data_IF_547658768395
#
_entry.id   IF_547658768395
#
_cell.length_a   1.000
_cell.length_b   1.000
_cell.length_c   1.000
_cell.angle_alpha   90.00
_cell.angle_beta   90.00
_cell.angle_gamma   90.00
#
_symmetry.space_group_name_H-M   'P 1'
#
loop_
_entity.id
_entity.type
_entity.pdbx_description
1 polymer ?
#
# COMPACT_ATOMS: atom_id res chain seq x y z
N UNK A 1 -28.33 4.58 -25.84
CA UNK A 1 -28.52 4.28 -24.29
C UNK A 1 -27.70 4.68 -23.64
N UNK A 2 -26.06 4.20 -23.58
CA UNK A 2 -25.39 4.54 -22.74
C UNK A 2 -24.61 6.00 -22.68
N UNK A 3 -24.48 6.57 -24.04
CA UNK A 3 -24.41 7.65 -24.38
C UNK A 3 -25.24 8.61 -23.52
N UNK A 4 -26.65 8.31 -23.96
CA UNK A 4 -27.89 9.34 -23.22
C UNK A 4 -28.16 9.28 -22.15
N UNK A 5 -27.08 8.02 -21.45
CA UNK A 5 -27.07 8.51 -19.76
C UNK A 5 -26.28 9.31 -19.06
N UNK A 6 -25.02 9.19 -20.31
CA UNK A 6 -24.10 10.62 -19.90
C UNK A 6 -24.29 11.87 -20.38
N UNK A 7 -26.01 12.38 -20.68
CA UNK A 7 -26.13 13.65 -20.83
C UNK A 7 -25.63 13.99 -22.27
N UNK A 8 -25.61 12.75 -23.48
CA UNK A 8 -25.42 12.92 -24.69
C UNK A 8 -24.24 13.71 -24.87
N UNK A 9 -25.19 14.75 -26.02
CA UNK A 9 -23.96 16.03 -26.94
C UNK A 9 -23.70 17.05 -25.56
N UNK A 10 -24.43 17.16 -24.51
CA UNK A 10 -24.46 18.29 -23.81
C UNK A 10 -23.56 17.42 -22.86
N UNK A 11 -23.41 15.91 -22.92
CA UNK A 11 -22.71 15.88 -21.68
C UNK A 11 -20.85 16.06 -21.56
N UNK A 12 -20.25 15.36 -20.70
CA UNK A 12 -18.69 15.79 -21.17
C UNK A 12 -17.87 14.56 -22.10
N UNK A 13 -18.57 13.70 -22.42
CA UNK A 13 -18.41 12.89 -24.12
C UNK A 13 -17.94 14.07 -25.06
N UNK A 14 -19.70 15.06 -24.95
CA UNK A 14 -19.69 15.76 -26.47
C UNK A 14 -20.26 15.37 -27.78
N UNK A 15 -20.18 15.11 -28.93
CA UNK A 15 -20.46 14.56 -30.15
C UNK A 15 -19.72 13.70 -30.14
N UNK A 16 -20.19 12.89 -30.93
CA UNK A 16 -19.47 11.64 -31.56
C UNK A 16 -18.66 12.21 -32.52
N UNK A 17 -17.19 11.58 -32.78
CA UNK A 17 -16.26 11.75 -34.18
C UNK A 17 -16.74 10.49 -34.80
N UNK A 18 -16.89 9.19 -34.48
CA UNK A 18 -17.42 8.41 -35.59
C UNK A 18 -18.62 7.73 -34.99
N UNK A 19 -18.91 6.80 -36.33
CA UNK A 19 -20.34 5.72 -35.85
C UNK A 19 -19.84 4.63 -34.95
N UNK A 20 -20.51 3.90 -34.71
CA UNK A 20 -20.26 2.52 -34.33
C UNK A 20 -18.84 1.54 -35.36
N UNK A 21 -18.14 1.52 -34.44
CA UNK A 21 -16.93 0.36 -35.55
C UNK A 21 -17.12 -0.67 -34.60
N UNK A 22 -16.74 -1.39 -35.51
CA UNK A 22 -16.55 -2.85 -35.12
C UNK A 22 -15.08 -2.83 -34.20
N UNK A 23 -14.44 -3.78 -33.73
CA UNK A 23 -13.06 -4.10 -33.50
C UNK A 23 -12.68 -4.93 -34.20
N UNK A 24 -11.18 -4.76 -34.21
CA UNK A 24 -10.44 -5.52 -35.26
C UNK A 24 -10.22 -7.01 -35.04
N UNK A 25 -10.27 -7.34 -33.32
CA UNK A 25 -10.30 -8.54 -33.09
C UNK A 25 -12.03 -8.98 -33.27
N UNK A 26 -12.79 -8.63 -33.42
CA UNK A 26 -14.37 -9.01 -33.88
C UNK A 26 -15.19 -8.96 -31.87
N UNK A 27 -14.49 -8.59 -31.32
CA UNK A 27 -15.01 -9.21 -29.95
C UNK A 27 -15.92 -7.80 -29.43
N UNK A 28 -16.08 -6.65 -30.13
CA UNK A 28 -16.61 -5.79 -29.70
C UNK A 28 -17.10 -4.15 -30.66
N UNK A 29 -17.51 -2.96 -30.38
CA UNK A 29 -17.71 -2.14 -30.65
C UNK A 29 -17.12 -0.95 -29.99
N UNK A 30 -16.75 0.02 -30.43
CA UNK A 30 -16.86 1.51 -30.29
C UNK A 30 -17.05 2.46 -30.57
N UNK A 31 -17.24 3.33 -29.85
CA UNK A 31 -17.58 4.92 -30.48
C UNK A 31 -16.59 5.67 -29.95
N UNK A 32 -15.95 6.81 -30.65
CA UNK A 32 -14.83 7.96 -30.31
C UNK A 32 -16.00 9.24 -30.21
N UNK A 33 -15.62 9.81 -28.86
CA UNK A 33 -16.35 10.71 -28.79
C UNK A 33 -15.39 12.07 -28.49
N UNK A 34 -15.58 13.46 -28.22
CA UNK A 34 -14.61 14.39 -28.28
C UNK A 34 -14.23 14.39 -26.79
N UNK A 35 -14.73 13.91 -26.00
CA UNK A 35 -13.97 14.13 -24.63
C UNK A 35 -13.50 12.07 -24.25
N UNK A 36 -14.08 11.49 -24.83
CA UNK A 36 -13.86 10.34 -24.53
C UNK A 36 -14.10 9.13 -25.99
N UNK A 37 -14.00 7.75 -25.40
CA UNK A 37 -14.62 6.61 -25.99
C UNK A 37 -15.49 5.72 -24.86
N UNK A 38 -16.60 5.17 -25.84
CA UNK A 38 -17.64 4.16 -25.25
C UNK A 38 -17.37 2.88 -26.17
N UNK A 39 -16.84 2.21 -25.21
CA UNK A 39 -16.50 0.27 -25.45
C UNK A 39 -17.84 -0.43 -25.50
N UNK A 40 -17.95 -1.16 -26.26
CA UNK A 40 -19.28 -2.77 -25.78
C UNK A 40 -18.43 -3.84 -26.31
N UNK A 41 -18.57 -4.29 -25.19
CA UNK A 41 -18.22 -6.21 -25.28
C UNK A 41 -19.42 -6.93 -25.22
N UNK A 42 -20.17 -8.23 -25.56
CA UNK A 42 -20.99 -8.92 -25.05
C UNK A 42 -20.66 -9.36 -23.52
N UNK A 43 -19.46 -9.52 -23.32
CA UNK A 43 -19.44 -9.50 -21.80
C UNK A 43 -19.42 -8.86 -20.91
N UNK A 44 -18.86 -7.35 -21.67
CA UNK A 44 -19.12 -5.89 -20.09
C UNK A 44 -19.90 -5.08 -20.50
N UNK A 45 -20.70 -5.38 -21.86
CA UNK A 45 -22.13 -4.36 -21.67
C UNK A 45 -21.03 -2.93 -22.59
N UNK A 46 -21.57 -2.01 -22.31
CA UNK A 46 -21.25 -0.59 -22.73
C UNK A 46 -20.43 0.27 -21.90
N UNK A 47 -19.10 0.72 -21.79
CA UNK A 47 -18.60 1.60 -20.72
C UNK A 47 -17.88 2.51 -21.14
N UNK A 48 -17.65 3.92 -20.62
CA UNK A 48 -17.11 4.66 -21.16
C UNK A 48 -15.39 4.79 -20.17
N UNK A 49 -14.44 5.31 -21.32
CA UNK A 49 -13.28 5.65 -21.12
C UNK A 49 -12.61 6.67 -21.54
N UNK A 50 -12.47 7.63 -20.90
CA UNK A 50 -11.70 9.63 -20.66
C UNK A 50 -10.67 9.63 -20.20
N UNK A 51 -10.40 10.93 -20.68
CA UNK A 51 -9.18 11.73 -19.90
C UNK A 51 -8.03 11.01 -19.72
N UNK A 52 -7.19 11.27 -18.61
CA UNK A 52 -6.16 10.61 -18.24
C UNK A 52 -6.02 8.92 -19.02
N UNK A 53 -7.29 8.61 -18.24
CA UNK A 53 -7.07 6.86 -18.28
C UNK A 53 -7.21 6.15 -19.52
N UNK A 54 -7.59 6.81 -20.37
CA UNK A 54 -8.00 6.88 -21.53
C UNK A 54 -6.92 6.93 -22.47
N UNK A 55 -5.70 7.73 -22.13
CA UNK A 55 -4.71 7.89 -22.71
C UNK A 55 -3.79 6.76 -22.46
N UNK A 56 -3.36 6.17 -21.31
CA UNK A 56 -2.83 5.41 -20.92
C UNK A 56 -3.53 3.68 -20.94
N UNK A 57 -4.97 3.92 -20.93
CA UNK A 57 -5.22 2.51 -22.19
C UNK A 57 -4.71 2.54 -23.89
N UNK A 58 -5.03 3.66 -24.66
CA UNK A 58 -3.81 3.64 -25.90
C UNK A 58 -2.65 3.33 -25.82
N UNK A 59 -1.86 4.06 -24.50
CA UNK A 59 -0.83 3.36 -24.52
C UNK A 59 -0.35 1.92 -24.30
N UNK A 60 -1.54 1.22 -23.68
CA UNK A 60 -1.71 -0.60 -23.59
C UNK A 60 -2.29 -1.46 -24.82
N UNK A 61 -2.81 -0.73 -25.56
CA UNK A 61 -3.27 -1.23 -26.94
C UNK A 61 -4.40 -0.82 -27.28
N UNK A 62 -5.55 -0.63 -26.53
CA UNK A 62 -6.59 -0.39 -26.59
C UNK A 62 -7.33 -2.03 -26.00
N UNK A 63 -8.23 -1.81 -26.46
CA UNK A 63 -9.51 -3.37 -26.91
C UNK A 63 -8.48 -4.47 -27.14
N UNK A 64 -7.87 -4.39 -27.96
CA UNK A 64 -6.79 -5.68 -29.02
C UNK A 64 -5.87 -5.93 -27.52
N UNK A 65 -5.32 -5.05 -26.67
CA UNK A 65 -4.50 -4.88 -25.64
C UNK A 65 -4.18 -5.79 -24.87
N UNK A 66 -3.37 -6.04 -23.90
CA UNK A 66 -3.64 -7.23 -22.78
C UNK A 66 -4.73 -6.58 -21.54
N UNK A 67 -4.89 -5.92 -21.71
CA UNK A 67 -6.45 -4.94 -20.70
C UNK A 67 -7.55 -5.54 -21.07
N UNK A 68 -7.55 -5.64 -22.36
CA UNK A 68 -8.84 -6.23 -22.82
C UNK A 68 -10.17 -4.78 -23.26
N UNK A 69 -11.29 -5.13 -22.63
CA UNK A 69 -12.64 -4.43 -22.59
C UNK A 69 -12.67 -3.74 -21.21
N UNK A 70 -13.00 -3.07 -21.33
CA UNK A 70 -13.89 -1.98 -19.67
C UNK A 70 -14.71 -2.78 -19.44
N UNK A 71 -14.32 -2.75 -18.07
CA UNK A 71 -15.76 -3.45 -17.01
C UNK A 71 -16.49 -2.63 -16.42
N UNK A 72 -16.43 -1.31 -16.23
CA UNK A 72 -16.58 -0.01 -15.43
C UNK A 72 -16.31 0.94 -15.95
N UNK A 73 -17.61 2.01 -16.53
CA UNK A 73 -16.91 3.30 -16.73
C UNK A 73 -16.14 3.80 -15.88
N UNK A 74 -15.82 4.84 -16.08
CA UNK A 74 -14.22 6.12 -15.12
C UNK A 74 -15.14 5.99 -13.55
N UNK A 75 -15.15 5.45 -12.74
CA UNK A 75 -15.69 5.59 -11.19
C UNK A 75 -14.65 6.40 -10.82
N UNK A 76 -14.92 7.65 -9.55
CA UNK A 76 -14.54 7.78 -8.71
C UNK A 76 -14.20 7.41 -7.73
N UNK A 77 -12.56 7.35 -7.22
CA UNK A 77 -12.21 6.44 -6.00
C UNK A 77 -13.14 6.74 -4.67
N UNK A 78 -13.20 5.76 -3.80
CA UNK A 78 -14.10 5.95 -2.28
C UNK A 78 -13.19 7.33 -1.64
N UNK A 79 -12.20 7.29 -1.65
CA UNK A 79 -11.47 8.68 -1.18
C UNK A 79 -12.04 9.86 -1.72
N UNK A 80 -12.70 10.04 -2.98
CA UNK A 80 -12.79 11.43 -3.67
C UNK A 80 -11.57 11.99 -4.39
N UNK A 81 -10.65 11.48 -4.49
CA UNK A 81 -9.39 12.02 -4.73
C UNK A 81 -8.74 11.60 -6.29
N UNK A 82 -9.20 9.99 -6.91
CA UNK A 82 -9.00 10.21 -8.05
C UNK A 82 -9.97 9.24 -8.90
N UNK A 83 -9.82 8.74 -9.76
CA UNK A 83 -10.73 7.80 -11.03
C UNK A 83 -10.01 6.42 -11.38
N UNK A 84 -10.74 5.47 -11.45
CA UNK A 84 -10.06 4.28 -12.15
C UNK A 84 -11.54 3.64 -13.38
N UNK A 85 -10.71 3.03 -13.77
CA UNK A 85 -12.04 1.96 -14.56
C UNK A 85 -11.33 0.51 -14.53
N UNK A 86 -12.11 -0.52 -13.96
CA UNK A 86 -11.65 -1.69 -14.39
C UNK A 86 -11.66 -2.44 -15.60
N UNK A 87 -10.38 -3.16 -16.36
CA UNK A 87 -10.96 -3.82 -17.65
C UNK A 87 -11.19 -5.43 -16.79
N UNK A 88 -10.92 -5.86 -18.37
CA UNK A 88 -10.83 -7.43 -18.34
C UNK A 88 -9.56 -7.94 -17.45
N UNK A 89 -8.18 -7.60 -18.06
CA UNK A 89 -6.72 -7.79 -17.34
C UNK A 89 -6.48 -7.30 -16.62
N UNK A 90 -6.71 -6.29 -15.83
CA UNK A 90 -6.51 -5.19 -14.67
C UNK A 90 -7.24 -3.88 -14.53
N UNK A 91 -6.50 -2.78 -14.70
CA UNK A 91 -7.37 -1.60 -13.58
C UNK A 91 -6.24 -0.44 -14.12
N UNK A 92 -6.84 0.67 -14.30
CA UNK A 92 -6.07 1.82 -14.55
C UNK A 92 -6.79 2.74 -13.66
N UNK A 93 -5.63 3.33 -12.63
CA UNK A 93 -5.76 4.45 -11.85
C UNK A 93 -5.63 6.18 -12.39
N UNK A 94 -5.88 7.32 -12.22
CA UNK A 94 -5.01 8.27 -12.08
C UNK A 94 -5.70 8.86 -10.69
N UNK A 95 -5.02 9.84 -9.99
CA UNK A 95 -4.69 10.85 -9.17
C UNK A 95 -3.69 12.24 -9.45
N UNK A 96 -4.44 13.07 -8.83
CA UNK A 96 -4.01 14.26 -9.26
C UNK A 96 -2.52 13.92 -8.27
N UNK A 97 -1.94 13.32 -7.23
CA UNK A 97 -1.59 13.85 -5.90
C UNK A 97 -0.25 12.28 -6.84
N UNK A 98 -0.88 11.61 -7.58
CA UNK A 98 -0.12 11.08 -8.07
C UNK A 98 0.73 11.14 -9.79
N UNK A 99 0.37 12.43 -10.16
CA UNK A 99 0.86 12.97 -11.33
C UNK A 99 -0.28 13.14 -11.91
N UNK A 100 0.29 13.60 -13.43
CA UNK A 100 -0.29 14.21 -14.87
C UNK A 100 -0.94 12.91 -15.39
N UNK A 101 -0.42 11.38 -15.39
CA UNK A 101 -0.48 10.60 -16.07
C UNK A 101 -1.65 9.31 -15.20
N UNK A 102 -2.61 8.54 -15.85
CA UNK A 102 -2.79 7.25 -15.51
C UNK A 102 -1.93 6.13 -15.53
N UNK A 103 -1.96 4.95 -14.67
CA UNK A 103 -1.55 4.12 -14.57
C UNK A 103 -1.93 2.66 -14.79
N UNK A 104 -1.41 1.70 -15.31
CA UNK A 104 -1.79 0.30 -15.22
C UNK A 104 -1.49 -0.15 -14.18
N UNK A 105 -2.06 -1.09 -13.36
CA UNK A 105 -1.79 -2.21 -12.11
C UNK A 105 -2.80 -3.46 -12.67
N UNK A 106 -2.18 -4.18 -12.68
CA UNK A 106 -2.28 -5.53 -12.97
C UNK A 106 -2.05 -6.99 -11.98
N UNK A 107 -2.31 -8.15 -12.59
CA UNK A 107 -2.08 -9.57 -12.05
C UNK A 107 -1.62 -9.45 -10.76
N UNK A 108 -0.81 -10.12 -10.11
CA UNK A 108 -0.16 -10.56 -9.00
C UNK A 108 0.28 -9.11 -8.31
N UNK A 109 0.99 -7.86 -8.98
CA UNK A 109 0.74 -7.01 -8.42
C UNK A 109 -0.78 -5.82 -7.70
N UNK A 110 -1.68 -5.86 -8.62
CA UNK A 110 -2.89 -5.47 -8.17
C UNK A 110 -3.28 -6.26 -7.25
N UNK A 111 -3.23 -8.00 -7.32
CA UNK A 111 -3.76 -8.69 -6.09
C UNK A 111 -3.37 -8.50 -4.89
N UNK A 112 -1.82 -8.20 -4.63
CA UNK A 112 -1.55 -7.87 -3.82
C UNK A 112 -1.82 -6.85 -3.02
N UNK A 113 -2.09 -5.70 -3.86
CA UNK A 113 -2.30 -4.22 -3.69
C UNK A 113 -3.54 -3.92 -3.40
N UNK A 114 -4.85 -4.71 -3.99
CA UNK A 114 -5.68 -5.06 -3.23
C UNK A 114 -6.04 -5.64 -1.82
N UNK A 115 -5.21 -6.40 -1.50
CA UNK A 115 -5.11 -6.88 -0.16
C UNK A 115 -4.60 -6.18 1.06
N UNK A 116 -4.08 -4.92 0.62
CA UNK A 116 -3.82 -3.77 1.41
C UNK A 116 -4.90 -2.92 1.10
N UNK A 117 -5.83 -2.57 0.78
CA UNK A 117 -6.77 -1.56 0.70
C UNK A 117 -6.51 -0.63 0.05
N UNK A 118 -6.13 -1.29 -1.20
CA UNK A 118 -5.80 -0.39 -2.55
C UNK A 118 -5.28 1.10 -2.41
N UNK A 119 -5.90 1.86 -3.36
CA UNK A 119 -5.56 3.55 -3.14
C UNK A 119 -6.04 4.24 -1.92
N UNK A 120 -6.63 3.53 -1.07
CA UNK A 120 -6.81 4.13 0.58
C UNK A 120 -5.53 2.95 1.40
N UNK A 121 -5.18 2.40 1.25
CA UNK A 121 -3.90 1.70 1.63
C UNK A 121 -2.71 2.65 2.00
N UNK A 122 -1.60 1.42 2.39
CA UNK A 122 -0.31 2.33 2.48
C UNK A 122 0.53 2.49 1.55
N UNK A 123 0.34 1.86 0.12
CA UNK A 123 0.69 2.25 -0.78
C UNK A 123 0.74 3.72 -1.45
N UNK A 124 -0.58 4.03 -1.14
CA UNK A 124 -1.80 4.93 -2.26
C UNK A 124 -1.44 4.97 -3.78
N UNK A 125 -1.56 5.79 -4.04
CA UNK A 125 -2.20 5.62 -5.68
C UNK A 125 -0.84 5.50 -6.63
N UNK A 126 -1.37 3.98 -7.63
CA UNK A 126 0.05 3.34 -8.71
C UNK A 126 0.94 5.34 -9.31
N UNK A 127 2.15 5.05 -9.32
CA UNK A 127 2.90 6.48 -10.04
C UNK A 127 3.40 5.49 -11.36
N UNK A 128 3.00 4.22 -11.50
CA UNK A 128 3.94 3.59 -12.93
C UNK A 128 3.04 2.51 -13.04
N UNK A 129 2.42 2.28 -14.08
CA UNK A 129 2.57 1.02 -14.75
C UNK A 129 3.71 -0.47 -14.57
N UNK A 130 3.37 -1.27 -14.37
CA UNK A 130 4.22 -2.02 -14.28
C UNK A 130 5.47 -2.09 -15.28
N UNK A 131 6.59 -2.25 -15.12
CA UNK A 131 7.89 -2.35 -15.65
C UNK A 131 8.70 -3.72 -15.12
N UNK A 132 9.54 -4.20 -16.16
CA UNK A 132 10.70 -4.95 -15.72
C UNK A 132 11.56 -4.71 -15.00
N UNK A 133 12.24 -5.69 -14.30
CA UNK A 133 13.39 -5.54 -13.42
C UNK A 133 14.19 -6.84 -13.01
N UNK A 134 15.28 -7.06 -13.04
CA UNK A 134 16.04 -8.39 -13.01
C UNK A 134 15.04 -9.18 -11.82
N UNK A 135 14.47 -10.19 -13.04
CA UNK A 135 14.19 -11.63 -11.77
C UNK A 135 12.97 -11.55 -11.62
N UNK A 136 12.08 -10.44 -12.37
CA UNK A 136 10.41 -10.16 -11.84
C UNK A 136 10.06 -8.74 -12.60
N UNK A 137 9.51 -8.29 -11.95
CA UNK A 137 8.25 -6.88 -12.57
C UNK A 137 8.00 -6.10 -11.00
N UNK A 138 7.59 -4.90 -11.18
CA UNK A 138 7.31 -4.04 -9.97
C UNK A 138 6.83 -2.86 -10.87
N UNK A 139 5.59 -2.15 -10.05
CA UNK A 139 4.99 -1.14 -9.96
C UNK A 139 5.55 -0.05 -8.78
N UNK A 140 5.47 0.76 -8.99
CA UNK A 140 5.56 2.37 -7.76
C UNK A 140 4.29 2.80 -7.54
N UNK A 141 4.07 3.53 -6.32
CA UNK A 141 2.90 3.43 -6.29
C UNK A 141 3.56 5.14 -5.21
N UNK A 142 2.70 6.06 -4.80
CA UNK A 142 2.50 6.92 -4.06
C UNK A 142 3.88 6.96 -2.87
N UNK A 143 3.30 5.97 -2.21
CA UNK A 143 3.93 5.98 -1.03
C UNK A 143 5.17 4.34 -0.95
N UNK A 144 5.80 3.46 -2.27
CA UNK A 144 6.42 2.54 -2.15
C UNK A 144 6.40 2.08 -3.52
N UNK A 145 6.40 0.46 -3.15
CA UNK A 145 6.63 -0.12 -4.40
C UNK A 145 5.78 -1.39 -3.86
N UNK A 146 5.63 -2.57 -5.25
CA UNK A 146 5.16 -3.50 -5.21
C UNK A 146 6.13 -4.36 -6.24
N UNK A 147 6.85 -5.61 -5.80
CA UNK A 147 7.40 -6.22 -6.85
C UNK A 147 7.10 -7.41 -6.60
N UNK A 148 6.58 -8.09 -8.12
CA UNK A 148 6.51 -9.79 -8.41
C UNK A 148 7.61 -10.17 -8.54
N UNK A 149 8.03 -11.40 -8.04
CA UNK A 149 9.06 -12.42 -8.85
C UNK A 149 8.96 -13.81 -8.90
N UNK A 150 9.34 -14.82 -9.17
CA UNK A 150 8.87 -16.12 -9.10
C UNK A 150 8.80 -16.67 -7.77
N UNK A 151 9.86 -16.00 -6.92
CA UNK A 151 9.85 -16.82 -5.23
C UNK A 151 8.43 -16.01 -4.76
N UNK A 152 8.33 -15.29 -5.22
CA UNK A 152 7.01 -14.49 -4.27
C UNK A 152 6.72 -12.75 -4.52
N UNK A 153 5.94 -12.24 -3.37
CA UNK A 153 5.91 -11.04 -3.75
C UNK A 153 7.34 -10.56 -2.33
N UNK A 154 7.68 -9.35 -3.08
CA UNK A 154 8.24 -8.23 -2.45
C UNK A 154 7.94 -7.02 -2.39
N UNK A 155 7.97 -6.20 -1.11
CA UNK A 155 6.94 -5.06 -1.15
C UNK A 155 7.52 -3.74 0.07
N UNK A 156 7.44 -3.09 -0.26
CA UNK A 156 7.77 -1.93 0.62
C UNK A 156 7.09 -0.75 0.36
N UNK A 157 6.25 -0.26 1.72
CA UNK A 157 5.85 1.00 1.55
C UNK A 157 6.30 2.26 2.91
N UNK A 158 6.67 3.29 2.68
CA UNK A 158 6.84 4.06 3.84
C UNK A 158 5.87 4.36 4.44
N UNK A 159 6.34 4.17 5.56
CA UNK A 159 5.32 4.37 6.95
C UNK A 159 5.40 6.12 7.27
N UNK A 160 6.16 6.68 6.71
CA UNK A 160 6.77 7.87 7.54
C UNK A 160 7.44 8.39 8.45
N UNK A 161 8.10 6.55 9.07
CA UNK A 161 8.98 6.44 10.21
C UNK A 161 10.46 6.23 9.56
N UNK A 162 11.27 6.96 9.17
CA UNK A 162 12.18 6.46 8.98
C UNK A 162 12.87 5.56 8.84
N UNK A 163 13.18 4.59 7.47
CA UNK A 163 13.72 3.27 7.64
C UNK A 163 12.85 2.05 7.82
N UNK A 164 11.50 2.47 7.99
CA UNK A 164 10.51 1.56 8.09
C UNK A 164 9.31 1.70 7.83
N UNK A 165 8.93 0.10 7.07
CA UNK A 165 8.04 0.00 5.73
C UNK A 165 6.69 -1.07 6.40
N UNK A 166 5.57 -0.37 5.77
CA UNK A 166 4.25 -0.48 5.89
C UNK A 166 3.65 -1.43 4.51
N UNK A 167 3.34 -2.27 4.55
CA UNK A 167 3.18 -3.72 5.42
C UNK A 167 4.25 -4.00 5.96
N UNK A 168 4.23 -4.92 6.75
CA UNK A 168 5.86 -5.27 7.78
C UNK A 168 5.80 -7.04 7.53
N UNK A 169 5.01 -7.17 6.29
CA UNK A 169 5.35 -8.93 5.78
C UNK A 169 6.92 -9.20 5.65
N UNK A 170 7.51 -9.86 6.53
CA UNK A 170 9.25 -10.24 6.58
C UNK A 170 10.19 -9.05 7.04
N UNK A 171 9.82 -8.27 7.97
CA UNK A 171 10.77 -7.70 8.59
C UNK A 171 11.51 -8.85 9.83
N UNK A 172 12.61 -8.83 9.80
CA UNK A 172 13.06 -9.40 11.30
C UNK A 172 12.92 -8.84 12.39
N UNK A 173 13.14 -9.75 13.52
CA UNK A 173 13.10 -9.52 15.11
C UNK A 173 13.55 -8.12 15.05
N UNK A 174 14.45 -7.67 14.97
CA UNK A 174 15.39 -6.04 15.06
C UNK A 174 14.53 -5.33 14.44
N UNK A 175 14.22 -5.27 13.24
CA UNK A 175 13.80 -4.72 12.52
C UNK A 175 12.19 -3.87 12.93
N UNK A 176 11.51 -5.11 13.52
CA UNK A 176 10.43 -5.08 14.05
C UNK A 176 10.07 -4.26 15.26
N UNK A 177 11.51 -4.41 16.27
CA UNK A 177 11.72 -3.68 17.26
C UNK A 177 12.13 -2.30 17.16
N UNK A 178 13.08 -2.04 16.24
CA UNK A 178 13.40 -0.90 15.84
C UNK A 178 12.60 -0.14 15.71
N UNK A 179 11.73 -0.19 14.04
CA UNK A 179 10.65 0.66 13.95
C UNK A 179 9.48 0.55 14.87
N UNK A 180 9.47 0.06 15.66
CA UNK A 180 8.20 0.30 16.92
C UNK A 180 8.79 1.31 17.71
N UNK A 181 10.31 0.87 18.02
CA UNK A 181 10.87 2.35 19.26
C UNK A 181 10.99 3.56 18.09
N UNK A 182 11.04 3.51 16.93
CA UNK A 182 10.99 4.65 16.45
C UNK A 182 10.28 5.30 16.10
N UNK A 183 9.00 4.79 15.46
CA UNK A 183 7.26 5.32 15.62
C UNK A 183 6.81 5.42 17.15
N UNK A 184 7.75 4.58 18.27
CA UNK A 184 6.84 5.51 19.29
C UNK A 184 7.54 6.63 19.69
N UNK A 185 9.32 6.71 19.55
CA UNK A 185 9.41 8.50 19.93
C UNK A 185 8.73 9.39 18.70
N UNK A 186 8.52 9.42 17.40
CA UNK A 186 7.67 10.05 16.95
C UNK A 186 6.04 10.12 17.19
N UNK A 187 5.12 9.48 18.00
CA UNK A 187 3.92 9.42 18.56
C UNK A 187 3.34 8.69 17.55
N UNK A 188 3.92 7.82 16.70
CA UNK A 188 3.02 7.24 15.36
C UNK A 188 2.66 5.80 15.99
N UNK A 189 1.59 5.83 16.70
CA UNK A 189 0.81 4.65 17.34
C UNK A 189 0.04 3.67 15.97
N UNK A 190 -0.01 4.39 15.04
CA UNK A 190 -0.55 3.89 13.24
C UNK A 190 0.55 2.67 12.78
N UNK A 191 1.88 3.19 13.22
CA UNK A 191 3.66 2.41 12.40
C UNK A 191 3.33 1.46 13.74
N UNK A 192 3.48 1.49 14.81
CA UNK A 192 3.90 0.83 16.19
C UNK A 192 2.98 -0.16 15.62
N UNK A 193 1.33 0.12 15.68
CA UNK A 193 0.67 -0.76 15.63
C UNK A 193 1.04 -1.98 14.13
N UNK A 194 1.43 -1.80 13.46
CA UNK A 194 1.98 -2.08 12.42
C UNK A 194 3.27 -2.95 12.87
N UNK A 195 4.15 -3.06 13.77
CA UNK A 195 5.00 -4.03 13.98
C UNK A 195 4.40 -4.35 15.47
N UNK A 196 3.66 -4.56 15.95
CA UNK A 196 3.01 -5.24 16.75
C UNK A 196 1.80 -6.12 16.44
N UNK A 197 1.23 -7.17 16.87
CA UNK A 197 -0.11 -8.03 16.22
C UNK A 197 -0.93 -6.60 16.40
N UNK A 198 -2.08 -7.46 15.71
CA UNK A 198 -3.46 -6.67 15.49
C UNK A 198 -4.13 -6.97 16.96
N UNK A 199 -4.47 -5.36 16.79
CA UNK A 199 -5.11 -4.68 18.20
C UNK A 199 -4.21 -4.74 19.52
N UNK A 200 -3.68 -3.27 19.60
CA UNK A 200 -3.04 -2.77 20.50
C UNK A 200 -3.84 -1.16 20.32
N UNK A 201 -4.72 -0.50 20.44
CA UNK A 201 -4.90 1.31 20.53
C UNK A 201 -5.33 0.90 22.17
N UNK A 202 -4.92 1.76 23.14
CA UNK A 202 -5.38 2.16 24.51
C UNK A 202 -5.08 0.88 25.14
N UNK A 203 -4.16 0.71 25.89
CA UNK A 203 -4.16 0.96 27.24
C UNK A 203 -2.36 0.93 27.68
N UNK A 204 -2.01 1.96 28.54
CA UNK A 204 -1.20 2.39 29.10
C UNK A 204 0.37 2.37 29.25
N UNK A 205 1.10 2.25 27.82
CA UNK A 205 2.66 2.96 28.43
C UNK A 205 2.56 3.79 29.65
N UNK A 206 2.34 3.49 31.06
CA UNK A 206 2.75 4.38 32.34
C UNK A 206 4.00 4.30 32.56
N UNK A 207 5.01 4.98 31.19
CA UNK A 207 6.42 5.39 31.31
C UNK A 207 5.97 6.40 32.32
N UNK A 208 6.84 6.82 33.56
CA UNK A 208 6.87 8.27 33.81
C UNK A 208 7.35 9.44 33.24
N UNK A 209 6.81 10.60 32.69
CA UNK A 209 7.62 11.62 31.90
C UNK A 209 9.20 11.48 31.95
N UNK A 210 9.76 10.86 31.04
CA UNK A 210 11.32 11.02 31.35
C UNK A 210 11.49 11.84 29.99
N UNK A 211 11.07 13.24 30.26
CA UNK A 211 11.78 14.37 29.45
C UNK A 211 13.19 13.81 29.18
N UNK A 212 13.58 13.80 28.03
CA UNK A 212 14.93 13.11 27.77
C UNK A 212 14.09 13.05 25.79
N UNK A 213 14.75 13.63 24.91
CA UNK A 213 16.29 14.37 24.84
C UNK A 213 17.15 13.01 25.05
N UNK A 214 16.29 11.65 24.91
CA UNK A 214 16.70 10.42 24.54
C UNK A 214 17.55 10.65 23.32
N UNK A 215 19.26 10.50 22.89
CA UNK A 215 19.77 10.23 21.96
C UNK A 215 19.58 8.68 21.61
N UNK A 216 20.37 8.36 20.34
CA UNK A 216 20.42 6.78 20.06
C UNK A 216 19.90 5.64 20.76
N UNK A 217 19.25 4.97 21.09
CA UNK A 217 19.02 3.88 21.42
C UNK A 217 20.13 2.16 20.42
N UNK A 218 20.34 1.16 20.74
CA UNK A 218 20.80 0.22 20.20
C UNK A 218 19.51 -1.05 20.82
N UNK A 219 18.92 -1.68 19.37
CA UNK A 219 18.67 -2.72 19.68
C UNK A 219 19.59 -4.30 19.21
N UNK A 220 19.24 -4.77 20.11
CA UNK A 220 20.75 -5.96 20.29
C UNK A 220 20.21 -7.23 20.98
N UNK A 221 20.34 -8.33 20.51
CA UNK A 221 20.27 -9.71 21.13
C UNK A 221 18.76 -10.60 21.23
N UNK A 222 18.12 -10.18 19.69
CA UNK A 222 16.92 -10.01 19.47
C UNK A 222 16.78 -11.80 19.47
N UNK A 223 16.18 -12.76 19.91
CA UNK A 223 15.89 -13.93 20.05
C UNK A 223 14.88 -14.99 20.30
N UNK A 224 14.53 -16.19 20.60
CA UNK A 224 13.14 -16.81 20.79
C UNK A 224 13.59 -16.97 22.40
N UNK A 225 12.21 -16.21 22.65
CA UNK A 225 11.96 -16.65 24.42
C UNK A 225 12.20 -17.43 24.51
N UNK A 226 12.97 -18.24 25.43
CA UNK A 226 13.49 -19.75 26.49
C UNK A 226 12.14 -20.02 27.29
N UNK A 227 11.67 -20.88 28.13
CA UNK A 227 10.67 -20.94 29.05
C UNK A 227 11.19 -20.55 30.24
N UNK A 228 10.43 -19.89 30.98
CA UNK A 228 10.59 -19.13 31.96
C UNK A 228 9.86 -18.19 32.45
N UNK A 229 9.45 -17.46 31.93
CA UNK A 229 9.05 -15.70 31.82
C UNK A 229 7.36 -16.15 31.69
N UNK A 230 6.50 -15.78 32.84
CA UNK A 230 4.93 -15.77 33.18
C UNK A 230 4.46 -15.31 31.75
N UNK A 231 3.97 -16.23 30.86
CA UNK A 231 3.03 -15.44 29.52
C UNK A 231 3.48 -15.01 28.23
N UNK A 232 4.61 -15.61 28.06
CA UNK A 232 4.79 -15.53 26.36
C UNK A 232 4.46 -16.32 25.59
N UNK A 233 3.47 -16.12 24.73
CA UNK A 233 3.13 -17.52 23.69
C UNK A 233 3.99 -17.36 22.90
N UNK A 234 5.55 -17.59 22.74
CA UNK A 234 6.74 -18.19 22.18
C UNK A 234 7.59 -17.54 21.31
N UNK A 235 7.14 -15.74 21.53
CA UNK A 235 7.50 -14.25 21.06
C UNK A 235 8.72 -14.44 21.42
N UNK A 236 9.27 -12.99 20.34
CA UNK A 236 11.00 -12.67 20.12
C UNK A 236 11.27 -11.85 21.30
N UNK A 237 12.00 -12.38 22.14
CA UNK A 237 12.84 -11.30 23.33
C UNK A 237 14.15 -10.70 22.86
N UNK A 238 14.04 -9.06 23.08
CA UNK A 238 15.00 -8.58 22.46
C UNK A 238 15.74 -7.36 23.57
N UNK A 239 17.02 -7.14 24.10
CA UNK A 239 17.34 -6.04 24.80
C UNK A 239 17.47 -4.64 24.09
N UNK A 240 16.81 -3.46 24.72
CA UNK A 240 16.68 -2.30 24.00
C UNK A 240 17.60 -1.58 24.73
N UNK A 241 19.30 -1.20 24.50
CA UNK A 241 19.84 -0.03 25.70
C UNK A 241 19.74 1.84 25.31
N UNK A 242 19.27 2.03 26.46
CA UNK A 242 19.30 3.31 26.21
C UNK A 242 20.28 4.18 27.11
N UNK A 243 21.16 5.15 26.51
CA UNK A 243 22.52 6.11 26.73
C UNK A 243 21.89 6.48 27.94
N UNK A 244 22.49 6.23 29.30
CA UNK A 244 22.44 7.37 30.34
C UNK A 244 22.21 8.47 30.37
N UNK A 245 21.33 9.46 31.39
CA UNK A 245 21.06 10.62 31.32
C UNK A 245 21.80 11.57 31.46
N UNK A 246 22.51 12.72 31.20
CA UNK A 246 23.48 13.44 31.51
C UNK A 246 23.47 13.61 33.22
N UNK A 247 24.56 13.17 33.27
CA UNK A 247 24.91 12.90 34.97
C UNK A 247 24.77 11.64 35.60
N UNK A 248 24.23 10.73 35.05
CA UNK A 248 24.09 9.55 35.14
C UNK A 248 25.09 8.48 34.81
N UNK A 249 25.75 7.50 35.59
CA UNK A 249 26.51 6.99 34.66
C UNK A 249 25.95 5.04 33.86
N UNK A 250 24.81 4.86 33.87
CA UNK A 250 24.38 4.01 33.62
C UNK A 250 23.15 4.02 33.04
N UNK A 251 22.72 3.03 32.08
CA UNK A 251 21.62 3.32 30.95
C UNK A 251 20.55 2.33 31.34
N UNK A 252 18.90 2.10 30.83
CA UNK A 252 18.23 1.01 31.21
C UNK A 252 18.64 -0.16 29.95
N UNK A 253 17.95 -0.90 30.41
CA UNK A 253 17.36 -2.58 29.55
C UNK A 253 16.23 -2.76 29.70
N UNK A 254 15.42 -2.28 27.99
CA UNK A 254 14.25 -3.03 28.38
C UNK A 254 14.10 -4.50 27.27
N UNK A 255 13.19 -5.24 27.87
CA UNK A 255 12.83 -6.06 27.65
C UNK A 255 11.73 -6.17 26.54
N UNK A 256 11.53 -6.36 25.06
CA UNK A 256 10.16 -6.42 24.59
C UNK A 256 10.01 -7.60 24.14
N UNK A 257 8.50 -8.35 24.27
CA UNK A 257 7.98 -9.55 23.70
C UNK A 257 6.94 -9.29 22.94
N UNK A 258 7.34 -9.93 21.89
CA UNK A 258 6.22 -9.91 20.56
C UNK A 258 5.18 -11.44 20.69
N UNK A 259 3.91 -11.60 21.00
CA UNK A 259 3.32 -12.83 21.15
C UNK A 259 2.76 -13.10 19.46
N UNK A 260 2.65 -14.33 19.63
CA UNK A 260 1.91 -15.22 18.45
C UNK A 260 0.13 -14.63 18.57
N UNK A 261 -0.21 -15.09 19.59
CA UNK A 261 -1.72 -15.51 20.03
C UNK A 261 -1.63 -14.46 21.71
N UNK A 262 -1.04 -13.56 22.04
CA UNK A 262 -1.79 -12.41 23.30
C UNK A 262 -1.26 -11.08 22.34
N UNK A 263 -1.96 -10.13 22.05
CA UNK A 263 -2.11 -9.08 21.61
C UNK A 263 -1.04 -8.22 21.87
N UNK A 264 -0.36 -7.71 21.58
CA UNK A 264 0.67 -6.71 21.98
C UNK A 264 2.25 -6.72 22.13
N UNK A 265 2.97 -6.03 22.20
CA UNK A 265 4.40 -5.72 22.53
C UNK A 265 4.08 -4.88 24.19
N UNK A 266 4.64 -6.42 25.04
CA UNK A 266 4.92 -5.54 26.49
C UNK A 266 6.33 -5.52 26.76
N UNK A 267 6.80 -4.25 28.26
CA UNK A 267 7.48 -4.39 28.82
C UNK A 267 7.56 -5.23 29.59
N UNK A 268 8.51 -6.19 30.02
CA UNK A 268 8.73 -7.33 30.68
C UNK A 268 9.75 -6.62 32.29
N UNK A 269 10.64 -6.05 31.57
CA UNK A 269 11.44 -5.44 32.78
C UNK A 269 11.72 -4.10 32.71
N UNK A 270 12.32 -2.82 33.30
CA UNK A 270 12.92 -1.68 33.22
C UNK A 270 14.16 -1.34 34.35
N UNK A 271 15.52 -2.53 33.71
CA UNK A 271 16.46 -1.85 35.08
C UNK A 271 16.93 -0.89 34.68
N UNK A 272 17.36 -0.56 35.49
CA UNK A 272 18.76 0.70 35.95
C UNK A 272 19.78 -0.39 35.95
N UNK A 273 20.83 -0.24 34.68
CA UNK A 273 21.81 -0.82 34.64
C UNK A 273 23.04 -0.32 36.10
N UNK A 274 23.33 -1.28 36.75
CA UNK A 274 24.16 -0.72 38.37
C UNK A 274 25.55 -0.51 37.58
#
# INVERSE_FOLDING_TARGET
MRYDSLGGSGGFLGAPLTGEVRTPNGRGAYVVFQGGSIYWSPATGAQEVHGAIRNAYGWAGWEGGYLGFPRTNEVRTPDGRGAYNVFEGGSIYWSPQAGPNAHVVRGAIRDAWGQYSWEGGPFGYPTSSEFDIPGGKRSNFQRGWIEWRPSGMRMFAESGVPGCGSPHRGASPEEAVTCFMRAWEMGRGDVMANYTSNAIVTEQLKIREVNSGVGPYTVEGCGRATSGFPRTSAGIHCVVQFPAPPGEVHGGVMTLGIGLYDRGAWIEELESIG
#
